data_IF_610153754917
#
_entry.id   IF_610153754917
#
_cell.length_a   1.000
_cell.length_b   1.000
_cell.length_c   1.000
_cell.angle_alpha   90.00
_cell.angle_beta   90.00
_cell.angle_gamma   90.00
#
_symmetry.space_group_name_H-M   'P 1'
#
loop_
_entity.id
_entity.type
_entity.pdbx_description
1 polymer ?
#
# COMPACT_ATOMS: atom_id res chain seq x y z
N UNK A 1 43.50 56.13 19.62
CA UNK A 1 41.95 55.49 19.69
C UNK A 1 41.19 55.46 18.47
N UNK A 2 41.94 56.27 17.15
CA UNK A 2 41.49 57.01 15.74
C UNK A 2 41.30 55.45 14.94
N UNK A 3 42.60 54.54 15.05
CA UNK A 3 42.96 54.07 14.02
C UNK A 3 42.22 52.23 14.24
N UNK A 4 41.71 52.16 15.14
CA UNK A 4 40.65 51.03 15.15
C UNK A 4 39.49 50.82 14.59
N UNK A 5 39.22 51.61 14.22
CA UNK A 5 37.93 51.57 13.51
C UNK A 5 38.23 51.59 12.08
N UNK A 6 38.78 52.40 11.29
CA UNK A 6 39.38 51.64 9.56
C UNK A 6 39.45 50.71 8.79
N UNK A 7 39.33 49.88 10.42
CA UNK A 7 39.63 48.05 9.69
C UNK A 7 38.54 47.27 9.72
N UNK A 8 37.31 47.75 9.54
CA UNK A 8 36.21 46.89 9.55
C UNK A 8 35.20 47.30 8.70
N UNK A 9 35.31 48.09 7.86
CA UNK A 9 34.87 48.24 6.10
C UNK A 9 35.16 47.00 5.60
N UNK A 10 34.94 45.77 6.02
CA UNK A 10 34.98 44.66 4.69
C UNK A 10 34.36 45.22 3.87
N UNK A 11 34.67 45.47 2.78
CA UNK A 11 34.07 45.83 1.27
C UNK A 11 33.21 44.86 0.82
N UNK A 12 31.39 45.23 1.56
CA UNK A 12 31.12 43.85 0.78
C UNK A 12 30.79 44.56 -0.82
N UNK A 13 31.43 43.32 -1.89
CA UNK A 13 31.88 43.37 -3.03
C UNK A 13 30.72 42.53 -3.40
N UNK A 14 29.40 43.51 -3.60
CA UNK A 14 28.33 42.93 -3.89
C UNK A 14 28.53 41.68 -5.77
N UNK A 15 27.58 40.89 -5.93
CA UNK A 15 27.89 40.06 -6.83
C UNK A 15 28.27 40.66 -7.88
N UNK A 16 28.59 40.08 -8.98
CA UNK A 16 28.91 41.04 -10.30
C UNK A 16 27.38 40.23 -11.11
N UNK A 17 27.13 40.93 -12.35
CA UNK A 17 26.09 40.59 -13.15
C UNK A 17 26.60 39.37 -13.91
N UNK A 18 27.72 39.05 -14.05
CA UNK A 18 28.46 37.92 -14.72
C UNK A 18 28.84 36.74 -13.56
N UNK A 19 28.44 36.45 -12.23
CA UNK A 19 28.95 35.76 -11.35
C UNK A 19 27.32 35.14 -11.30
N UNK A 20 25.93 36.04 -11.35
CA UNK A 20 24.76 35.55 -11.30
C UNK A 20 24.39 34.90 -12.62
N UNK A 21 25.18 34.94 -14.20
CA UNK A 21 24.60 34.69 -15.19
C UNK A 21 25.32 33.15 -14.82
N UNK A 22 26.42 33.25 -14.70
CA UNK A 22 27.44 31.86 -14.25
C UNK A 22 26.50 31.05 -13.38
N UNK A 23 25.94 31.36 -12.20
CA UNK A 23 25.11 30.86 -11.37
C UNK A 23 23.73 30.57 -11.26
N UNK A 24 23.27 31.22 -12.98
CA UNK A 24 21.84 30.47 -13.48
C UNK A 24 21.81 29.48 -14.34
N UNK A 25 22.70 29.77 -15.08
CA UNK A 25 23.40 28.99 -16.40
C UNK A 25 23.65 27.39 -15.40
N UNK A 26 24.43 27.26 -14.42
CA UNK A 26 25.07 26.10 -13.91
C UNK A 26 23.46 25.38 -13.18
N UNK A 27 22.57 26.20 -12.53
CA UNK A 27 21.31 25.54 -11.84
C UNK A 27 20.22 25.35 -12.97
N UNK A 28 20.65 25.81 -14.34
CA UNK A 28 19.31 25.75 -15.60
C UNK A 28 19.64 24.09 -16.06
N UNK A 29 21.35 24.21 -15.99
CA UNK A 29 21.76 23.16 -16.68
C UNK A 29 21.55 21.66 -15.45
N UNK A 30 21.18 21.65 -14.20
CA UNK A 30 21.34 21.08 -13.14
C UNK A 30 20.06 20.46 -13.06
N UNK A 31 19.03 21.91 -13.24
CA UNK A 31 17.67 20.94 -12.98
C UNK A 31 17.67 20.41 -14.41
N UNK A 32 17.80 21.38 -15.67
CA UNK A 32 17.41 20.02 -16.73
C UNK A 32 17.66 18.54 -16.63
N UNK A 33 18.59 18.51 -15.70
CA UNK A 33 18.85 16.85 -15.37
C UNK A 33 18.00 16.27 -14.45
N UNK A 34 18.10 16.90 -13.27
CA UNK A 34 17.28 16.28 -12.47
C UNK A 34 15.52 16.03 -12.33
N UNK A 35 15.03 16.77 -12.99
CA UNK A 35 13.41 16.70 -13.35
C UNK A 35 13.04 15.44 -14.34
N UNK A 36 13.70 14.77 -14.86
CA UNK A 36 13.04 13.75 -15.46
C UNK A 36 13.62 12.22 -14.79
N UNK A 37 14.80 12.71 -14.00
CA UNK A 37 15.47 11.87 -12.60
C UNK A 37 13.94 11.22 -12.08
N UNK A 38 13.62 12.59 -11.22
CA UNK A 38 12.19 12.18 -10.66
C UNK A 38 11.36 11.23 -10.64
N UNK A 39 10.92 11.31 -12.40
CA UNK A 39 9.70 10.50 -12.89
C UNK A 39 9.91 9.57 -13.30
N UNK A 40 11.37 8.90 -13.27
CA UNK A 40 11.86 7.76 -13.44
C UNK A 40 11.64 7.26 -11.95
N UNK A 41 11.99 7.53 -10.86
CA UNK A 41 12.03 6.90 -9.45
C UNK A 41 9.94 6.93 -9.20
N UNK A 42 9.82 7.62 -9.53
CA UNK A 42 8.39 7.17 -9.11
C UNK A 42 7.47 6.38 -10.35
N UNK A 43 8.12 5.97 -11.46
CA UNK A 43 7.54 4.69 -12.45
C UNK A 43 8.56 3.46 -11.74
N UNK A 44 9.86 3.50 -11.14
CA UNK A 44 10.02 1.95 -10.30
C UNK A 44 9.36 1.70 -9.33
N UNK A 45 8.66 2.52 -8.06
CA UNK A 45 7.66 2.87 -7.33
C UNK A 45 6.31 2.43 -7.46
N UNK A 46 6.21 2.22 -8.54
CA UNK A 46 4.69 1.97 -9.78
C UNK A 46 4.75 0.30 -9.62
N UNK A 47 6.00 0.47 -10.21
CA UNK A 47 6.25 -1.32 -10.71
C UNK A 47 6.14 -2.17 -9.35
N UNK A 48 6.97 -1.53 -8.40
CA UNK A 48 7.54 -2.35 -7.57
C UNK A 48 6.31 -2.55 -6.56
N UNK A 49 5.72 -1.78 -6.78
CA UNK A 49 3.74 -1.93 -5.77
C UNK A 49 2.79 -2.55 -6.44
N UNK A 50 2.97 -2.43 -7.12
CA UNK A 50 2.04 -3.45 -8.85
C UNK A 50 2.43 -4.91 -8.21
N UNK A 51 4.12 -5.45 -8.37
CA UNK A 51 4.67 -6.12 -8.46
C UNK A 51 4.59 -7.25 -7.10
N UNK A 52 4.62 -6.13 -5.89
CA UNK A 52 4.29 -6.62 -4.41
C UNK A 52 2.87 -7.17 -4.11
N UNK A 53 1.73 -6.60 -4.87
CA UNK A 53 0.09 -6.54 -4.92
C UNK A 53 0.06 -8.13 -5.65
N UNK A 54 0.96 -7.89 -6.85
CA UNK A 54 0.59 -9.33 -7.52
C UNK A 54 1.48 -10.39 -7.20
N UNK A 55 2.45 -10.70 -6.68
CA UNK A 55 2.82 -11.68 -5.80
C UNK A 55 2.08 -11.75 -4.14
N UNK A 56 1.70 -10.59 -3.93
CA UNK A 56 0.76 -11.30 -2.75
C UNK A 56 -0.64 -12.31 -2.83
N UNK A 57 -1.55 -11.27 -4.12
CA UNK A 57 -2.32 -12.30 -4.35
C UNK A 57 -2.02 -13.74 -5.28
N UNK A 58 -1.12 -14.01 -5.67
CA UNK A 58 -0.46 -15.38 -5.94
C UNK A 58 -0.38 -16.21 -4.95
N UNK A 59 0.60 -15.57 -3.43
CA UNK A 59 0.25 -16.24 -2.22
C UNK A 59 -0.84 -16.42 -1.92
N UNK A 60 -1.55 -15.32 -2.32
CA UNK A 60 -3.26 -15.65 -1.74
C UNK A 60 -3.85 -16.84 -1.82
N UNK A 61 -3.79 -16.83 -3.33
CA UNK A 61 -4.40 -17.84 -3.89
C UNK A 61 -4.07 -19.51 -3.49
N UNK A 62 -2.91 -19.44 -3.04
CA UNK A 62 -1.99 -20.30 -2.53
C UNK A 62 -2.64 -21.07 -1.10
N UNK A 63 -2.52 -19.95 -0.27
CA UNK A 63 -3.20 -20.01 1.13
C UNK A 63 -4.31 -20.63 1.53
N UNK A 64 -5.11 -19.30 0.51
CA UNK A 64 -6.66 -19.58 0.60
C UNK A 64 -7.28 -21.34 -0.03
N UNK A 65 -6.63 -21.88 -0.59
CA UNK A 65 -6.44 -23.43 -1.04
C UNK A 65 -6.02 -23.78 -0.21
N UNK A 66 -5.17 -23.84 0.66
CA UNK A 66 -4.93 -24.87 1.76
C UNK A 66 -5.14 -24.65 3.22
N UNK A 67 -6.13 -23.28 3.20
CA UNK A 67 -5.64 -23.11 4.74
C UNK A 67 -7.68 -22.62 4.72
N UNK A 68 -8.40 -22.59 6.30
CA UNK A 68 -9.51 -22.16 6.73
C UNK A 68 -9.58 -20.87 6.53
N UNK A 69 -8.76 -19.76 6.85
CA UNK A 69 -8.74 -18.83 5.99
C UNK A 69 -7.19 -18.33 5.77
N UNK A 70 -7.24 -17.38 4.30
CA UNK A 70 -5.88 -17.53 3.26
C UNK A 70 -6.71 -16.06 2.69
N UNK A 71 -6.06 -14.87 3.70
CA UNK A 71 -7.09 -13.33 3.33
C UNK A 71 -5.72 -12.58 3.13
N UNK A 72 -5.55 -11.59 2.21
CA UNK A 72 -4.53 -10.63 2.19
C UNK A 72 -5.49 -9.11 2.41
N UNK A 73 -4.49 -8.55 3.23
CA UNK A 73 -4.90 -6.96 3.95
C UNK A 73 -4.44 -6.33 2.92
N UNK A 74 -4.91 -5.22 2.45
CA UNK A 74 -3.94 -3.98 1.38
C UNK A 74 -4.68 -2.98 2.59
N UNK A 75 -3.80 -2.25 2.59
CA UNK A 75 -3.93 -0.97 3.74
C UNK A 75 -3.56 0.24 3.73
N UNK A 76 -3.74 1.33 3.93
CA UNK A 76 -3.51 2.59 3.59
C UNK A 76 -3.16 3.23 5.36
N UNK A 77 -1.43 3.33 5.43
CA UNK A 77 -1.48 4.27 6.33
C UNK A 77 -0.98 5.49 6.58
N UNK A 78 -0.69 6.36 7.46
CA UNK A 78 -0.05 7.45 7.31
C UNK A 78 1.27 8.10 6.33
N UNK A 79 2.59 6.98 6.57
CA UNK A 79 3.84 6.48 6.01
C UNK A 79 3.30 5.80 4.71
N UNK A 80 2.56 4.83 4.36
CA UNK A 80 2.09 4.53 3.22
C UNK A 80 1.44 3.61 2.97
N UNK A 81 1.67 2.29 1.98
CA UNK A 81 0.78 1.54 1.93
C UNK A 81 1.91 0.08 2.47
N UNK A 82 0.63 -1.04 2.84
CA UNK A 82 1.22 -1.89 3.83
C UNK A 82 0.24 -3.19 2.80
N UNK A 83 0.78 -4.20 3.03
CA UNK A 83 0.40 -5.77 2.86
C UNK A 83 0.21 -6.53 3.95
N UNK A 84 -0.60 -7.10 4.45
CA UNK A 84 -0.22 -8.31 5.14
C UNK A 84 -1.06 -9.52 5.30
N UNK A 85 -1.02 -10.42 5.78
CA UNK A 85 -1.93 -11.82 5.80
C UNK A 85 -2.59 -12.32 7.04
N UNK A 86 -3.95 -12.91 6.95
CA UNK A 86 -4.83 -13.10 7.61
C UNK A 86 -4.92 -14.76 7.34
N UNK A 87 -3.93 -15.36 8.15
CA UNK A 87 -3.93 -17.00 7.61
C UNK A 87 -4.09 -17.84 9.22
N UNK A 88 -4.89 -18.86 8.68
CA UNK A 88 -5.93 -20.24 9.63
C UNK A 88 -5.84 -21.22 9.25
N UNK A 89 -5.42 -22.29 9.89
CA UNK A 89 -5.32 -23.83 9.65
C UNK A 89 -6.12 -24.41 10.26
N UNK A 90 -6.76 -23.56 11.58
CA UNK A 90 -7.70 -24.08 12.37
C UNK A 90 -7.25 -24.96 13.32
N UNK A 91 -7.73 -25.89 14.28
CA UNK A 91 -7.39 -26.21 15.37
C UNK A 91 -5.99 -27.68 14.90
N UNK A 92 -4.60 -26.98 15.72
CA UNK A 92 -3.63 -27.65 15.16
C UNK A 92 -2.92 -27.95 16.43
N UNK A 93 -3.11 -29.93 17.25
CA UNK A 93 -3.02 -30.35 18.36
C UNK A 93 -3.47 -29.47 19.58
N UNK A 94 -4.99 -29.45 19.02
CA UNK A 94 -6.07 -28.79 19.95
C UNK A 94 -6.07 -27.23 20.06
N UNK A 95 -4.96 -26.73 19.49
CA UNK A 95 -4.57 -25.37 20.00
C UNK A 95 -5.32 -24.54 18.68
N UNK A 96 -5.75 -22.97 18.74
CA UNK A 96 -6.28 -21.87 17.20
C UNK A 96 -4.76 -21.96 16.50
N UNK A 97 -4.78 -21.86 15.50
CA UNK A 97 -3.50 -21.46 14.65
C UNK A 97 -4.06 -20.24 14.02
N UNK A 98 -4.91 -19.29 14.25
CA UNK A 98 -4.46 -17.87 13.64
C UNK A 98 -3.91 -17.12 13.71
N UNK A 99 -3.24 -16.38 12.64
CA UNK A 99 -2.43 -15.73 12.53
C UNK A 99 -2.18 -14.26 11.68
N UNK A 100 -2.36 -13.33 12.38
CA UNK A 100 -2.92 -11.91 11.84
C UNK A 100 -1.69 -11.16 11.95
N UNK A 101 -2.14 -9.92 10.29
CA UNK A 101 -1.15 -9.02 10.59
C UNK A 101 0.77 -9.94 9.90
N UNK A 102 -0.05 -10.97 9.26
CA UNK A 102 1.19 -12.17 9.47
C UNK A 102 2.01 -11.59 7.57
N UNK A 103 3.41 -11.87 8.01
CA UNK A 103 4.07 -11.20 7.07
C UNK A 103 3.93 -9.70 6.24
N UNK A 104 3.84 -8.44 7.08
CA UNK A 104 3.58 -7.61 6.92
C UNK A 104 4.96 -6.91 6.10
N UNK A 105 4.37 -5.94 4.95
CA UNK A 105 5.27 -5.25 4.40
C UNK A 105 4.89 -4.15 3.73
N UNK A 106 5.50 -3.28 3.71
CA UNK A 106 5.23 -1.66 2.90
C UNK A 106 5.77 -2.03 1.83
N UNK A 107 4.99 -1.88 0.88
CA UNK A 107 4.70 -1.59 -0.51
C UNK A 107 5.13 -0.59 -1.33
N UNK A 108 4.69 0.45 -0.70
CA UNK A 108 4.50 2.02 -1.48
C UNK A 108 4.81 3.32 -0.34
N UNK A 109 5.25 4.20 -0.42
CA UNK A 109 5.39 5.74 0.39
C UNK A 109 4.09 6.02 -0.01
N UNK A 110 3.60 6.95 1.19
CA UNK A 110 2.43 7.34 1.24
C UNK A 110 1.69 8.24 -0.25
N UNK A 111 3.17 8.90 -1.20
CA UNK A 111 2.57 10.15 -2.25
C UNK A 111 2.64 8.87 -3.48
N UNK A 112 2.36 7.72 -3.24
CA UNK A 112 1.75 6.48 -4.27
C UNK A 112 0.05 6.72 -4.02
N UNK A 113 -0.62 6.61 -5.18
CA UNK A 113 -2.03 6.97 -5.06
C UNK A 113 -2.24 4.93 -5.62
N UNK A 114 -3.03 4.53 -4.59
CA UNK A 114 -3.79 2.74 -4.95
C UNK A 114 -5.05 3.24 -4.72
N UNK A 115 -6.09 2.65 -5.63
CA UNK A 115 -6.90 2.78 -5.96
C UNK A 115 -7.59 1.34 -5.90
N UNK A 116 -9.00 1.24 -6.14
CA UNK A 116 -9.83 -0.02 -6.95
C UNK A 116 -10.95 0.54 -7.14
N UNK A 117 -11.73 -0.96 -8.31
CA UNK A 117 -12.65 -0.18 -9.08
C UNK A 117 -13.35 -0.90 -8.72
N UNK A 118 -14.75 -1.09 -7.84
CA UNK A 118 -16.16 -2.15 -8.04
C UNK A 118 -17.30 -1.39 -8.68
N UNK A 119 -17.90 -2.21 -9.52
CA UNK A 119 -19.18 -1.96 -9.99
C UNK A 119 -19.21 -0.31 -11.27
N UNK A 120 -17.59 -0.60 -11.74
CA UNK A 120 -17.26 0.76 -12.39
C UNK A 120 -17.09 1.92 -11.62
N UNK A 121 -16.86 2.02 -10.26
CA UNK A 121 -16.65 3.02 -10.14
C UNK A 121 -15.02 2.74 -8.80
N UNK A 122 -14.30 3.64 -9.67
CA UNK A 122 -12.94 4.43 -8.40
C UNK A 122 -13.20 4.51 -7.31
N UNK A 123 -12.81 3.84 -6.69
CA UNK A 123 -12.42 4.43 -5.01
C UNK A 123 -10.75 4.58 -4.83
N UNK A 124 -11.02 5.07 -3.98
CA UNK A 124 -9.08 5.71 -3.97
C UNK A 124 -9.08 5.09 -2.35
N UNK A 125 -7.97 4.21 -2.20
CA UNK A 125 -7.91 4.14 -0.65
C UNK A 125 -7.86 4.93 0.49
N UNK A 126 -8.16 5.34 1.27
CA UNK A 126 -7.88 6.41 1.85
C UNK A 126 -6.94 5.75 3.10
N UNK A 127 -7.01 7.04 4.20
CA UNK A 127 -6.03 6.52 5.53
C UNK A 127 -6.80 6.14 6.54
N UNK A 128 -5.74 5.13 6.72
CA UNK A 128 -6.76 4.08 7.93
C UNK A 128 -7.78 3.01 7.02
N UNK A 129 -7.93 3.40 5.90
CA UNK A 129 -8.70 2.22 5.15
C UNK A 129 -8.04 1.26 4.79
N UNK A 130 -8.91 0.08 4.75
CA UNK A 130 -7.98 -1.58 4.48
C UNK A 130 -9.28 -2.16 3.40
N UNK A 131 -8.53 -2.98 1.87
CA UNK A 131 -9.46 -3.95 1.69
C UNK A 131 -9.29 -5.47 1.85
N UNK A 132 -9.60 -5.95 1.92
CA UNK A 132 -9.32 -7.59 2.05
C UNK A 132 -9.86 -8.32 0.91
N UNK A 133 -8.42 -8.96 0.27
CA UNK A 133 -9.14 -9.72 -1.05
C UNK A 133 -8.58 -11.19 -0.47
N UNK A 134 -9.69 -12.33 -0.88
CA UNK A 134 -9.27 -13.81 -0.70
C UNK A 134 -9.91 -14.34 -1.80
N UNK A 135 -9.86 -15.51 -1.90
CA UNK A 135 -10.36 -16.67 -2.70
C UNK A 135 -11.06 -17.72 -2.77
N UNK A 136 -12.16 -17.82 -3.35
CA UNK A 136 -12.81 -19.10 -3.31
C UNK A 136 -11.74 -20.54 -3.42
N UNK A 137 -12.49 -21.10 -1.70
CA UNK A 137 -11.08 -22.50 -2.42
C UNK A 137 -11.37 -23.63 -3.08
N UNK A 138 -12.30 -23.95 -3.42
CA UNK A 138 -12.99 -24.92 -4.54
C UNK A 138 -12.55 -24.37 -5.77
N UNK A 139 -12.94 -23.52 -6.39
CA UNK A 139 -13.00 -23.06 -7.34
C UNK A 139 -11.91 -21.69 -8.11
N UNK A 140 -10.99 -21.62 -6.70
CA UNK A 140 -9.88 -20.24 -7.06
C UNK A 140 -10.48 -19.11 -7.48
N UNK A 141 -11.96 -18.98 -7.68
CA UNK A 141 -12.17 -17.55 -7.91
C UNK A 141 -11.59 -16.68 -6.79
N UNK A 142 -12.30 -15.30 -7.68
CA UNK A 142 -11.71 -14.12 -6.31
C UNK A 142 -13.30 -14.00 -5.61
N UNK A 143 -13.14 -14.12 -4.11
CA UNK A 143 -14.48 -13.23 -3.55
C UNK A 143 -14.71 -12.35 -3.63
N UNK A 144 -15.98 -11.58 -3.72
CA UNK A 144 -15.89 -10.23 -3.01
C UNK A 144 -15.29 -9.18 -2.07
N UNK A 145 -14.52 -8.37 -2.55
CA UNK A 145 -13.13 -7.95 -1.69
C UNK A 145 -14.31 -7.15 -0.18
N UNK A 146 -14.12 -7.51 1.02
CA UNK A 146 -14.16 -6.87 2.06
C UNK A 146 -13.48 -5.50 2.51
N UNK A 147 -13.95 -4.59 3.30
CA UNK A 147 -13.58 -3.61 4.27
C UNK A 147 -13.78 -4.04 5.61
N UNK A 148 -12.34 -4.20 6.15
CA UNK A 148 -13.02 -4.54 7.80
C UNK A 148 -12.55 -2.97 8.60
N UNK A 149 -13.42 -2.99 9.77
CA UNK A 149 -13.84 -1.79 10.56
C UNK A 149 -11.94 -1.26 11.10
N UNK A 150 -12.04 -0.23 11.57
CA UNK A 150 -11.07 0.54 12.20
C UNK A 150 -10.77 -0.09 13.94
N UNK A 151 -12.26 -0.76 14.61
CA UNK A 151 -12.04 -1.50 15.60
C UNK A 151 -11.52 -2.57 15.74
N UNK A 152 -11.60 -3.42 14.45
CA UNK A 152 -11.58 -4.84 14.62
C UNK A 152 -10.08 -5.06 14.37
N UNK A 153 -8.81 -4.21 14.28
CA UNK A 153 -7.20 -4.52 14.88
C UNK A 153 -7.00 -4.07 15.50
N UNK A 154 -7.25 -2.97 16.31
CA UNK A 154 -6.77 -2.57 17.28
C UNK A 154 -6.63 -2.51 18.91
N UNK A 155 -8.18 -3.86 18.89
CA UNK A 155 -8.16 -4.73 19.69
C UNK A 155 -8.53 -6.66 19.26
N UNK A 156 -7.98 -6.51 18.11
CA UNK A 156 -7.87 -7.99 17.80
C UNK A 156 -7.33 -8.73 19.01
N UNK A 157 -5.99 -8.66 19.47
CA UNK A 157 -4.99 -9.40 20.85
C UNK A 157 -6.04 -9.72 21.85
N UNK A 158 -6.60 -8.47 21.97
CA UNK A 158 -7.57 -9.10 23.32
C UNK A 158 -9.02 -9.63 22.96
N UNK A 159 -9.63 -9.10 21.96
CA UNK A 159 -10.82 -9.56 21.51
C UNK A 159 -10.86 -11.21 21.15
N UNK A 160 -10.02 -11.49 20.40
CA UNK A 160 -9.78 -12.96 19.89
C UNK A 160 -9.66 -13.89 20.93
N UNK A 161 -8.87 -13.57 21.66
CA UNK A 161 -8.66 -14.53 22.78
C UNK A 161 -9.60 -14.33 24.10
N UNK A 162 -10.74 -13.19 24.48
CA UNK A 162 -11.78 -13.42 24.69
C UNK A 162 -12.98 -13.93 24.54
N UNK A 163 -12.96 -14.12 23.18
CA UNK A 163 -14.01 -14.80 22.46
C UNK A 163 -13.77 -16.10 22.10
N UNK A 164 -12.47 -16.44 22.28
CA UNK A 164 -11.99 -17.88 22.15
C UNK A 164 -12.27 -18.62 23.90
N UNK A 165 -11.83 -17.50 24.76
CA UNK A 165 -11.84 -18.02 26.33
C UNK A 165 -13.39 -18.48 26.64
N UNK A 166 -14.09 -17.68 25.84
CA UNK A 166 -15.75 -17.77 26.17
C UNK A 166 -16.56 -19.05 25.22
N UNK A 167 -15.81 -19.88 24.54
CA UNK A 167 -16.49 -20.72 23.51
C UNK A 167 -16.57 -20.31 22.13
N UNK A 168 -16.65 -19.10 21.76
CA UNK A 168 -17.34 -18.11 20.23
C UNK A 168 -16.78 -18.71 19.50
N UNK A 169 -17.14 -18.57 18.51
CA UNK A 169 -16.25 -18.82 16.88
C UNK A 169 -15.98 -17.43 16.65
N UNK A 170 -14.66 -17.57 16.32
CA UNK A 170 -13.70 -16.04 15.96
C UNK A 170 -15.12 -15.86 14.49
N UNK A 171 -15.27 -16.84 14.20
CA UNK A 171 -15.40 -16.36 12.68
C UNK A 171 -16.94 -15.76 12.57
N UNK A 172 -17.79 -16.31 13.54
CA UNK A 172 -19.21 -15.66 13.42
C UNK A 172 -18.94 -14.07 13.98
N UNK A 173 -18.01 -13.67 14.71
CA UNK A 173 -18.09 -11.82 14.95
C UNK A 173 -17.04 -11.61 14.07
N UNK A 174 -15.94 -11.99 13.27
CA UNK A 174 -15.51 -11.51 12.21
C UNK A 174 -16.49 -10.91 11.10
N UNK A 175 -17.54 -11.94 10.54
CA UNK A 175 -18.15 -11.77 9.94
C UNK A 175 -19.01 -10.29 10.12
N UNK A 176 -19.90 -9.75 10.84
CA UNK A 176 -20.25 -9.20 11.11
C UNK A 176 -19.01 -8.00 11.25
N UNK A 177 -18.23 -7.56 11.31
CA UNK A 177 -17.00 -6.54 11.46
C UNK A 177 -16.52 -6.87 9.57
N UNK A 178 -16.63 -7.50 9.10
CA UNK A 178 -16.38 -7.31 7.61
C UNK A 178 -17.96 -6.50 6.86
N UNK A 179 -17.36 -5.68 5.83
CA UNK A 179 -18.27 -4.63 5.24
C UNK A 179 -17.83 -5.30 3.39
N UNK A 180 -19.04 -6.53 2.81
CA UNK A 180 -18.87 -6.50 1.48
C UNK A 180 -19.05 -5.46 0.62
N UNK A 181 -17.57 -5.22 -0.13
CA UNK A 181 -17.93 -3.86 -0.62
C UNK A 181 -18.77 -3.96 -2.49
N UNK A 182 -18.28 -5.76 -2.62
CA UNK A 182 -18.42 -6.16 -4.21
C UNK A 182 -17.14 -6.34 -4.71
N UNK A 183 -17.76 -7.31 -5.94
CA UNK A 183 -16.48 -7.55 -6.75
C UNK A 183 -15.78 -6.64 -7.39
N UNK A 184 -14.50 -6.61 -7.02
CA UNK A 184 -13.35 -6.02 -7.38
C UNK A 184 -12.90 -6.29 -8.81
N UNK A 185 -13.13 -4.67 -9.91
CA UNK A 185 -12.37 -5.68 -11.36
C UNK A 185 -11.03 -5.37 -11.80
N UNK A 186 -10.37 -4.22 -10.82
CA UNK A 186 -9.21 -3.34 -11.03
C UNK A 186 -8.57 -3.16 -10.06
N UNK A 187 -7.30 -3.20 -9.27
CA UNK A 187 -6.64 -2.10 -8.45
C UNK A 187 -5.34 -1.07 -9.46
N UNK A 188 -5.52 -0.16 -9.24
CA UNK A 188 -4.94 0.96 -10.04
C UNK A 188 -3.71 1.43 -8.69
N UNK A 189 -2.63 1.29 -9.85
CA UNK A 189 -1.84 1.84 -8.68
C UNK A 189 -1.36 3.15 -9.65
N UNK A 190 -0.87 4.46 -8.82
CA UNK A 190 -0.97 5.60 -9.95
C UNK A 190 0.33 6.73 -9.04
N UNK A 191 1.53 7.10 -9.48
CA UNK A 191 2.35 7.86 -9.45
C UNK A 191 2.76 8.67 -10.17
N UNK A 192 3.57 9.94 -9.85
CA UNK A 192 3.70 10.67 -10.89
C UNK A 192 2.66 10.43 -12.58
N UNK A 193 3.20 10.69 -13.47
CA UNK A 193 2.67 10.38 -14.89
C UNK A 193 2.79 8.27 -14.80
N UNK A 194 2.63 8.07 -14.45
CA UNK A 194 2.79 6.21 -14.23
C UNK A 194 1.64 5.78 -13.27
N UNK A 195 0.68 4.71 -14.17
CA UNK A 195 -0.03 3.76 -13.79
C UNK A 195 0.20 2.45 -14.46
N UNK A 196 -0.20 1.93 -13.48
CA UNK A 196 -0.38 0.18 -13.59
C UNK A 196 -1.96 -0.31 -13.04
N UNK A 197 -2.32 -1.11 -13.78
CA UNK A 197 -3.92 -1.74 -13.65
C UNK A 197 -3.25 -2.87 -13.00
N UNK A 198 -4.03 -3.52 -11.96
CA UNK A 198 -4.03 -5.02 -11.99
C UNK A 198 -5.51 -5.48 -12.39
N UNK A 199 -5.83 -6.19 -13.60
CA UNK A 199 -7.50 -6.33 -14.05
C UNK A 199 -7.52 -7.74 -13.66
N UNK A 200 -8.82 -7.92 -12.48
CA UNK A 200 -9.39 -9.01 -12.03
C UNK A 200 -9.85 -9.81 -12.78
N UNK A 201 -9.91 -11.52 -13.27
CA UNK A 201 -11.18 -12.15 -14.15
C UNK A 201 -11.26 -12.44 -12.79
N UNK A 202 -12.32 -12.39 -12.22
CA UNK A 202 -13.08 -12.64 -11.02
C UNK A 202 -13.77 -14.24 -10.83
N UNK A 203 -14.42 -14.85 -11.71
CA UNK A 203 -14.21 -16.19 -11.85
C UNK A 203 -13.33 -17.20 -12.09
N UNK A 204 -12.27 -16.43 -12.58
CA UNK A 204 -11.10 -17.46 -12.96
C UNK A 204 -9.97 -17.68 -11.60
N UNK A 205 -10.34 -16.14 -10.81
CA UNK A 205 -9.10 -15.89 -9.81
C UNK A 205 -7.47 -15.49 -10.97
N UNK A 206 -8.04 -15.37 -11.95
CA UNK A 206 -6.56 -15.15 -12.54
C UNK A 206 -6.73 -13.16 -12.69
N UNK A 207 -5.80 -12.34 -12.99
CA UNK A 207 -5.16 -11.04 -12.86
C UNK A 207 -4.52 -11.32 -14.18
N UNK A 208 -4.30 -9.90 -14.79
CA UNK A 208 -3.37 -9.01 -15.28
C UNK A 208 -2.64 -7.61 -15.50
N UNK A 209 -1.49 -7.38 -15.59
CA UNK A 209 -0.86 -6.36 -15.33
C UNK A 209 -0.92 -5.70 -17.07
N UNK A 210 -1.44 -4.24 -16.63
CA UNK A 210 -1.65 -3.40 -17.94
C UNK A 210 -0.91 -2.05 -17.43
N UNK A 211 -0.27 -1.29 -18.31
CA UNK A 211 -0.38 -0.18 -18.10
C UNK A 211 -1.15 1.13 -18.94
N UNK A 212 -1.57 1.64 -17.77
CA UNK A 212 -2.59 2.85 -18.01
C UNK A 212 -2.03 4.00 -18.93
#
# INVERSE_FOLDING_TARGET
>A
MKERWEQMKEKNKGFTLVEMVVVISIFAILLGILVPSLNSILGFRVQRATNSIAAALDKTKIEASSRLVGEMKLEKRSDGYYISYILDRGKVNGQENIKINEDEEKIAPSKTQISYVINGKEQQLAENENIVITYDRATGAFLPVQQQSKDCWNGFDSWAWETLRNGNSIYADRENQLTNLGSCERIIVKGGSRIRNIVFYTDTGKYQITTG
#
